data_IF_850160235870
#
_entry.id   IF_850160235870
#
_cell.length_a   1.000
_cell.length_b   1.000
_cell.length_c   1.000
_cell.angle_alpha   90.00
_cell.angle_beta   90.00
_cell.angle_gamma   90.00
#
_symmetry.space_group_name_H-M   'P 1'
#
loop_
_entity.id
_entity.type
_entity.pdbx_description
1 polymer ?
#
# COMPACT_ATOMS: atom_id res chain seq x y z
N UNK A 1 -8.53 -21.86 -13.97
CA UNK A 1 -7.49 -21.48 -13.13
C UNK A 1 -6.07 -22.08 -12.72
N UNK A 2 -5.23 -22.03 -13.59
CA UNK A 2 -4.13 -22.36 -12.95
C UNK A 2 -3.56 -21.74 -11.67
N UNK A 3 -3.81 -22.05 -10.38
CA UNK A 3 -3.14 -21.64 -9.53
C UNK A 3 -1.64 -21.54 -9.13
N UNK A 4 -1.20 -20.42 -9.56
CA UNK A 4 0.68 -20.40 -8.92
C UNK A 4 0.50 -19.86 -7.84
N UNK A 5 1.81 -20.26 -7.06
CA UNK A 5 1.81 -20.31 -5.83
C UNK A 5 1.95 -19.06 -5.32
N UNK A 6 1.69 -18.06 -6.01
CA UNK A 6 1.51 -16.62 -5.74
C UNK A 6 1.43 -15.76 -6.80
N UNK A 7 0.58 -14.77 -5.91
CA UNK A 7 -0.53 -14.28 -6.63
C UNK A 7 0.38 -12.69 -7.76
N UNK A 8 1.28 -12.69 -7.10
CA UNK A 8 1.77 -11.44 -8.40
C UNK A 8 2.32 -11.74 -9.61
N UNK A 9 2.42 -13.42 -9.30
CA UNK A 9 2.43 -13.64 -10.78
C UNK A 9 1.59 -14.24 -11.38
N UNK A 10 0.30 -14.47 -10.71
CA UNK A 10 -1.30 -14.92 -11.21
C UNK A 10 -1.42 -13.47 -12.10
N UNK A 11 -1.72 -12.56 -11.48
CA UNK A 11 -1.84 -11.07 -11.92
C UNK A 11 -0.98 -10.90 -13.06
N UNK A 12 0.18 -11.05 -13.42
CA UNK A 12 1.04 -10.81 -14.41
C UNK A 12 0.84 -11.92 -15.53
N UNK A 13 0.41 -12.71 -15.63
CA UNK A 13 -0.16 -14.25 -16.05
C UNK A 13 -1.48 -13.34 -16.78
N UNK A 14 -2.52 -13.27 -15.89
CA UNK A 14 -3.73 -12.47 -16.43
C UNK A 14 -3.39 -10.83 -17.20
N UNK A 15 -2.88 -10.58 -16.91
CA UNK A 15 -2.75 -8.89 -17.78
C UNK A 15 -1.48 -9.69 -19.02
N UNK A 16 -1.11 -10.38 -19.38
CA UNK A 16 -0.50 -10.41 -20.47
C UNK A 16 -0.87 -11.62 -21.06
N UNK A 17 -2.30 -11.94 -20.46
CA UNK A 17 -3.23 -12.73 -21.57
C UNK A 17 -2.52 -14.26 -21.93
N UNK A 18 -1.42 -14.70 -20.83
CA UNK A 18 -0.38 -16.11 -20.86
C UNK A 18 -1.44 -17.36 -20.48
N UNK A 19 -1.19 -18.07 -21.61
CA UNK A 19 -2.15 -19.20 -21.69
C UNK A 19 -1.48 -20.66 -20.90
N UNK A 20 0.12 -20.94 -20.72
CA UNK A 20 1.25 -21.31 -20.43
C UNK A 20 2.37 -20.90 -19.77
N UNK A 21 2.49 -20.97 -18.40
CA UNK A 21 4.23 -20.88 -17.98
C UNK A 21 4.66 -22.06 -17.98
N UNK A 22 6.10 -21.75 -17.87
CA UNK A 22 6.60 -22.13 -16.76
C UNK A 22 7.27 -22.07 -15.24
N UNK A 23 6.40 -22.06 -14.34
CA UNK A 23 6.89 -21.48 -12.80
C UNK A 23 8.22 -22.41 -12.26
N UNK A 24 8.89 -21.25 -12.17
CA UNK A 24 10.47 -22.03 -11.58
C UNK A 24 10.43 -21.63 -10.50
N UNK A 25 10.86 -22.42 -8.94
CA UNK A 25 11.01 -22.13 -7.68
C UNK A 25 11.51 -20.33 -7.55
N UNK A 26 12.41 -20.31 -8.08
CA UNK A 26 13.25 -19.34 -8.03
C UNK A 26 12.51 -17.87 -8.40
N UNK A 27 11.31 -18.32 -9.22
CA UNK A 27 11.06 -16.94 -9.64
C UNK A 27 9.76 -16.62 -8.97
N UNK A 28 9.27 -17.60 -7.62
CA UNK A 28 8.27 -17.48 -7.08
C UNK A 28 9.10 -16.99 -5.61
N UNK A 29 10.72 -17.22 -5.19
CA UNK A 29 11.23 -16.59 -3.92
C UNK A 29 11.54 -15.48 -4.60
N UNK A 30 12.09 -15.09 -5.71
CA UNK A 30 11.72 -13.34 -6.54
C UNK A 30 10.55 -12.72 -6.33
N UNK A 31 9.50 -13.28 -6.07
CA UNK A 31 8.36 -12.66 -5.85
C UNK A 31 8.09 -11.80 -4.59
N UNK A 32 8.53 -13.07 -3.90
CA UNK A 32 8.24 -13.36 -2.41
C UNK A 32 9.04 -12.06 -1.24
N UNK A 33 10.46 -11.88 -2.86
CA UNK A 33 11.63 -11.10 -1.75
C UNK A 33 11.64 -9.57 -2.51
N UNK A 34 10.64 -8.99 -2.81
CA UNK A 34 10.67 -7.84 -3.29
C UNK A 34 10.39 -6.86 -2.29
N UNK A 35 10.96 -5.61 -2.49
CA UNK A 35 11.45 -5.15 -1.25
C UNK A 35 11.36 -3.47 -1.56
N UNK A 36 11.18 -2.88 -2.90
CA UNK A 36 11.36 -1.85 -3.35
C UNK A 36 10.32 -1.68 -4.54
N UNK A 37 9.95 -0.88 -5.18
CA UNK A 37 9.37 -0.80 -6.36
C UNK A 37 10.49 -0.99 -7.36
N UNK A 38 11.60 -0.91 -7.21
CA UNK A 38 12.95 -1.09 -7.67
C UNK A 38 13.02 -2.63 -8.10
N UNK A 39 12.66 -3.53 -6.89
CA UNK A 39 13.11 -4.54 -7.06
C UNK A 39 11.38 -5.18 -7.84
N UNK A 40 10.68 -4.48 -7.84
CA UNK A 40 9.08 -4.75 -8.36
C UNK A 40 9.44 -4.33 -9.87
N UNK A 41 9.81 -3.78 -10.25
CA UNK A 41 10.29 -3.18 -11.92
C UNK A 41 11.15 -4.40 -12.56
N UNK A 42 11.86 -4.69 -11.52
CA UNK A 42 13.29 -5.54 -12.07
C UNK A 42 12.87 -6.83 -12.51
N UNK A 43 11.55 -7.32 -11.36
CA UNK A 43 11.12 -8.65 -11.48
C UNK A 43 10.19 -8.53 -12.67
N UNK A 44 9.28 -7.76 -12.78
CA UNK A 44 8.09 -7.47 -14.10
C UNK A 44 9.07 -7.78 -15.06
N UNK A 45 10.56 -6.62 -15.46
CA UNK A 45 11.08 -6.99 -16.73
C UNK A 45 11.64 -8.55 -16.81
N UNK A 46 12.38 -8.83 -16.23
CA UNK A 46 12.39 -10.04 -15.94
C UNK A 46 11.68 -10.66 -16.39
N UNK A 47 10.51 -10.97 -16.09
CA UNK A 47 9.18 -11.79 -16.41
C UNK A 47 8.73 -11.63 -17.68
N UNK A 48 8.25 -10.64 -18.13
CA UNK A 48 8.07 -9.73 -19.59
C UNK A 48 9.22 -10.51 -20.66
N UNK A 49 10.28 -10.22 -19.90
CA UNK A 49 11.48 -10.93 -20.93
C UNK A 49 11.95 -12.69 -21.27
N UNK A 50 11.27 -13.09 -19.85
CA UNK A 50 11.19 -14.43 -20.41
C UNK A 50 9.55 -14.77 -21.50
N UNK A 51 8.58 -14.39 -21.18
CA UNK A 51 7.35 -14.73 -21.60
C UNK A 51 6.54 -14.14 -22.79
N UNK A 52 7.41 -12.89 -22.43
CA UNK A 52 6.32 -11.61 -23.43
C UNK A 52 7.36 -10.54 -24.12
N UNK A 53 8.70 -10.60 -24.42
CA UNK A 53 9.78 -9.44 -24.26
C UNK A 53 9.19 -8.22 -25.03
N UNK A 54 7.99 -8.26 -26.14
CA UNK A 54 7.18 -7.17 -26.42
C UNK A 54 6.50 -6.10 -25.51
N UNK A 55 6.13 -6.41 -24.73
CA UNK A 55 5.70 -6.37 -23.04
C UNK A 55 6.31 -4.94 -23.03
N UNK A 56 5.55 -4.16 -22.84
CA UNK A 56 5.87 -2.57 -21.75
C UNK A 56 5.20 -2.58 -20.25
N UNK A 57 4.64 -3.09 -19.69
CA UNK A 57 3.94 -3.53 -18.20
C UNK A 57 5.04 -2.92 -17.36
N UNK A 58 6.15 -2.84 -17.25
CA UNK A 58 7.37 -2.46 -16.34
C UNK A 58 7.11 -0.85 -16.73
N UNK A 59 7.87 -0.53 -17.98
CA UNK A 59 7.66 0.73 -18.26
C UNK A 59 6.61 1.52 -18.03
N UNK A 60 5.26 1.25 -18.36
CA UNK A 60 3.70 1.78 -18.32
C UNK A 60 3.72 1.61 -16.36
N UNK A 61 4.25 1.28 -15.49
CA UNK A 61 4.19 1.45 -14.16
C UNK A 61 4.81 1.77 -13.27
N UNK A 62 6.45 2.31 -13.95
CA UNK A 62 6.97 3.23 -13.73
C UNK A 62 6.84 4.42 -14.47
N UNK A 63 6.01 4.97 -15.35
CA UNK A 63 5.94 6.29 -16.05
C UNK A 63 4.55 6.52 -14.89
N UNK A 64 3.67 5.73 -14.34
CA UNK A 64 2.14 5.89 -13.42
C UNK A 64 2.58 6.38 -12.05
N UNK A 65 4.29 5.88 -11.81
CA UNK A 65 4.83 6.06 -10.56
C UNK A 65 5.23 7.48 -10.40
N UNK A 66 6.25 7.68 -11.82
CA UNK A 66 7.07 8.97 -11.96
C UNK A 66 6.24 9.92 -12.08
N UNK A 67 4.60 9.98 -12.93
CA UNK A 67 3.27 11.12 -12.70
C UNK A 67 3.34 11.47 -10.96
N UNK A 68 3.25 10.24 -10.01
CA UNK A 68 2.82 10.39 -8.75
C UNK A 68 3.86 11.13 -8.09
N UNK A 69 5.06 10.92 -8.14
CA UNK A 69 6.23 11.40 -7.41
C UNK A 69 6.07 12.97 -7.93
N UNK A 70 5.98 13.17 -9.57
CA UNK A 70 6.30 14.24 -10.04
C UNK A 70 5.40 15.75 -9.59
N UNK A 71 4.12 14.90 -9.19
CA UNK A 71 3.31 16.17 -8.74
C UNK A 71 3.74 16.73 -7.19
N UNK A 72 4.37 15.47 -6.54
CA UNK A 72 4.85 15.81 -5.43
C UNK A 72 6.21 16.35 -5.17
N UNK A 73 7.22 16.35 -6.05
CA UNK A 73 8.32 17.56 -6.63
C UNK A 73 8.69 18.82 -5.20
N UNK A 74 7.24 19.25 -5.13
CA UNK A 74 7.44 20.76 -4.56
C UNK A 74 7.31 20.66 -3.14
N UNK A 75 6.71 19.55 -2.63
CA UNK A 75 6.18 19.20 -1.38
C UNK A 75 7.59 18.51 -0.42
N UNK A 76 8.20 19.72 0.39
CA UNK A 76 9.30 19.17 1.08
C UNK A 76 8.65 18.31 2.49
N UNK A 77 9.98 17.48 2.58
CA UNK A 77 9.69 16.47 3.31
C UNK A 77 9.07 16.73 4.72
N UNK A 78 9.33 17.89 5.35
CA UNK A 78 9.08 18.44 6.74
C UNK A 78 7.82 18.84 6.75
N UNK A 79 7.34 18.70 5.84
CA UNK A 79 5.90 19.66 5.70
C UNK A 79 4.91 18.52 5.64
N UNK A 80 5.77 16.66 5.08
CA UNK A 80 4.38 15.61 4.50
C UNK A 80 4.37 15.06 5.80
N UNK A 81 3.05 14.86 5.93
CA UNK A 81 2.10 13.86 7.33
C UNK A 81 3.08 12.97 7.66
N UNK A 82 3.17 12.31 8.64
CA UNK A 82 3.63 11.21 9.80
C UNK A 82 2.49 10.46 9.38
N UNK A 83 2.66 9.11 8.91
CA UNK A 83 1.94 8.63 8.73
C UNK A 83 2.21 7.21 9.13
N UNK A 84 0.84 6.53 10.15
CA UNK A 84 0.94 5.19 11.02
C UNK A 84 0.57 4.05 10.30
N UNK A 85 0.80 3.41 9.88
CA UNK A 85 -0.14 2.17 8.88
C UNK A 85 -0.28 0.52 9.86
N UNK A 86 -1.12 0.15 10.27
CA UNK A 86 -1.89 -0.70 11.35
C UNK A 86 -1.90 -2.05 10.95
N UNK A 87 -1.68 -3.31 11.06
CA UNK A 87 -2.47 -4.41 10.67
C UNK A 87 -3.79 -4.13 11.71
N UNK A 88 -3.45 -4.85 12.93
CA UNK A 88 -4.52 -4.87 13.25
C UNK A 88 -4.48 -3.87 14.78
N UNK A 89 -5.36 -3.77 15.73
CA UNK A 89 -5.66 -2.65 16.72
C UNK A 89 -6.07 -3.46 17.91
N UNK A 90 -5.94 -4.79 18.40
CA UNK A 90 -5.60 -4.82 19.64
C UNK A 90 -5.26 -6.14 19.87
N UNK A 91 -3.82 -6.34 19.60
CA UNK A 91 -3.11 -5.54 20.29
C UNK A 91 -2.76 -5.03 18.95
N UNK A 92 -2.36 -3.31 19.30
CA UNK A 92 -1.82 -2.78 17.87
C UNK A 92 -0.75 -3.31 17.50
N UNK A 93 -0.58 -3.34 16.25
CA UNK A 93 0.54 -3.97 15.03
C UNK A 93 0.91 -3.18 14.09
N UNK A 94 2.10 -3.36 13.41
CA UNK A 94 2.16 -2.25 12.89
C UNK A 94 2.05 -3.15 11.27
N UNK A 95 1.30 -2.40 10.03
CA UNK A 95 1.92 -3.03 8.98
C UNK A 95 2.82 -3.09 8.11
N UNK A 96 4.55 -3.04 8.50
CA UNK A 96 5.18 -2.37 7.85
C UNK A 96 6.14 -3.93 7.28
N UNK A 97 6.45 -3.41 5.66
CA UNK A 97 7.03 -4.24 5.29
C UNK A 97 8.19 -2.83 4.43
N UNK A 98 9.30 -3.44 4.23
CA UNK A 98 10.27 -2.75 3.24
C UNK A 98 9.36 -2.16 1.74
N UNK A 99 8.50 -2.62 1.24
CA UNK A 99 8.02 -2.19 -0.34
C UNK A 99 7.05 -1.03 0.40
N UNK A 100 6.18 -1.50 1.78
CA UNK A 100 4.95 -0.52 2.06
C UNK A 100 5.60 0.35 3.09
N UNK A 101 6.86 0.54 3.44
CA UNK A 101 7.41 1.66 4.15
C UNK A 101 7.69 2.59 2.59
N UNK A 102 8.86 2.04 1.63
CA UNK A 102 8.98 3.10 0.35
C UNK A 102 7.48 3.40 -0.21
N UNK A 103 6.25 2.99 -0.29
CA UNK A 103 4.45 3.28 -1.05
C UNK A 103 4.55 4.75 -0.49
N UNK A 104 5.16 4.66 1.33
CA UNK A 104 4.43 5.88 1.85
C UNK A 104 4.83 6.88 1.50
N UNK A 105 6.42 6.56 1.44
CA UNK A 105 6.70 7.63 1.08
C UNK A 105 6.67 8.29 -0.68
N UNK A 106 6.71 7.33 -1.70
CA UNK A 106 5.88 8.06 -2.55
C UNK A 106 4.85 8.40 -3.03
N UNK A 107 3.63 8.13 -2.22
CA UNK A 107 2.55 8.36 -1.93
C UNK A 107 2.33 9.77 -1.24
N UNK A 108 3.89 10.38 -0.67
CA UNK A 108 4.25 11.39 -0.11
C UNK A 108 4.06 11.84 1.39
N UNK A 109 3.88 10.42 1.83
CA UNK A 109 3.85 10.55 3.43
C UNK A 109 5.54 10.49 3.89
N UNK A 110 5.06 10.76 5.92
CA UNK A 110 6.64 9.93 6.01
C UNK A 110 6.28 8.39 6.97
N UNK A 111 6.55 7.62 6.89
CA UNK A 111 6.37 6.20 7.75
C UNK A 111 6.74 6.64 9.15
N UNK A 112 6.17 5.99 10.10
CA UNK A 112 6.42 6.01 11.00
C UNK A 112 6.31 4.51 11.73
N UNK A 113 7.64 4.06 12.50
CA UNK A 113 6.94 3.23 13.02
C UNK A 113 6.67 3.03 13.91
N UNK A 114 5.50 1.93 14.41
CA UNK A 114 4.50 1.90 15.58
C UNK A 114 5.34 2.48 17.19
N UNK A 115 6.96 2.42 17.62
CA UNK A 115 7.32 3.32 18.69
C UNK A 115 7.16 4.67 18.67
N UNK A 116 7.10 5.23 17.23
CA UNK A 116 6.80 6.70 16.86
C UNK A 116 5.24 7.02 17.12
N UNK A 117 4.33 6.07 17.45
CA UNK A 117 2.99 6.21 17.12
C UNK A 117 2.49 7.46 17.73
N UNK A 118 2.67 8.01 18.36
CA UNK A 118 2.45 9.32 19.37
C UNK A 118 2.87 10.86 18.58
N UNK A 119 3.86 10.58 17.11
CA UNK A 119 3.94 11.42 16.38
C UNK A 119 3.10 10.96 15.29
N UNK A 120 2.26 10.52 15.21
CA UNK A 120 1.57 10.14 13.63
C UNK A 120 0.17 10.70 13.80
N UNK A 121 0.49 11.77 12.23
CA UNK A 121 -0.80 12.89 11.75
C UNK A 121 -1.83 12.31 10.89
N UNK A 122 -1.64 10.83 10.48
CA UNK A 122 -2.51 10.05 9.75
C UNK A 122 -2.20 9.06 10.23
N UNK A 123 -3.36 8.32 10.75
CA UNK A 123 -3.91 7.01 11.23
C UNK A 123 -4.19 5.95 10.35
N UNK A 124 -3.76 4.77 9.16
CA UNK A 124 -4.20 4.12 7.99
C UNK A 124 -4.17 2.28 9.21
N UNK A 125 -5.50 2.33 8.85
CA UNK A 125 -5.38 0.55 9.87
C UNK A 125 -6.30 -0.35 8.44
N UNK A 126 -5.39 -1.47 7.70
CA UNK A 126 -6.05 -2.29 7.60
C UNK A 126 -7.02 -3.22 7.94
N UNK A 127 -8.19 -3.34 6.90
CA UNK A 127 -9.49 -3.88 7.05
C UNK A 127 -9.40 -5.41 6.86
N UNK A 128 -8.52 -6.33 8.29
CA UNK A 128 -8.33 -7.78 7.71
C UNK A 128 -9.55 -8.42 9.12
N UNK A 129 -9.98 -7.53 10.05
CA UNK A 129 -11.06 -8.21 10.87
C UNK A 129 -12.51 -7.58 10.46
N UNK A 130 -13.26 -8.93 10.93
CA UNK A 130 -14.71 -8.21 10.39
C UNK A 130 -15.32 -7.16 11.30
N UNK A 131 -14.52 -7.46 12.54
CA UNK A 131 -15.28 -6.77 13.66
C UNK A 131 -14.32 -5.09 13.63
N UNK A 132 -13.86 -4.95 13.24
CA UNK A 132 -12.84 -3.71 13.54
C UNK A 132 -13.65 -2.66 13.53
N UNK A 133 -14.85 -2.28 13.12
CA UNK A 133 -16.01 -1.33 13.38
C UNK A 133 -16.07 -0.96 14.28
N UNK A 134 -16.66 -2.18 15.09
CA UNK A 134 -16.75 -2.51 16.75
C UNK A 134 -16.21 -2.21 17.43
N UNK A 135 -15.06 -2.36 17.25
CA UNK A 135 -13.35 -2.25 18.49
C UNK A 135 -12.87 -0.81 18.33
N UNK A 136 -13.05 -0.37 16.94
CA UNK A 136 -12.44 1.45 16.83
C UNK A 136 -12.91 2.30 17.39
N UNK A 137 -14.30 2.30 18.10
CA UNK A 137 -14.79 3.30 19.02
C UNK A 137 -13.81 3.43 20.70
N UNK A 138 -13.54 2.15 20.86
CA UNK A 138 -12.93 1.72 21.87
C UNK A 138 -11.64 1.69 22.02
N UNK A 139 -10.69 1.45 21.05
CA UNK A 139 -9.40 1.52 20.71
C UNK A 139 -9.13 3.14 20.88
N UNK A 140 -9.81 3.80 20.03
CA UNK A 140 -9.07 5.22 19.87
C UNK A 140 -9.60 6.33 21.33
N UNK A 141 -10.39 5.33 21.96
CA UNK A 141 -10.82 6.06 23.31
C UNK A 141 -9.69 5.57 24.42
N UNK A 142 -8.85 4.65 24.18
CA UNK A 142 -7.60 4.31 24.80
C UNK A 142 -6.57 5.73 25.21
N UNK A 143 -6.65 5.48 26.44
CA UNK A 143 -5.26 6.69 27.27
C UNK A 143 -3.67 6.87 26.33
N UNK A 144 -3.53 5.93 25.40
CA UNK A 144 -2.20 6.17 24.93
C UNK A 144 -2.62 6.82 23.54
N UNK A 145 -3.86 6.17 23.17
CA UNK A 145 -4.25 6.82 21.49
C UNK A 145 -5.07 7.68 21.75
N UNK A 146 -5.95 8.03 22.17
CA UNK A 146 -6.54 9.49 22.09
C UNK A 146 -6.01 10.65 22.32
N UNK A 147 -4.75 10.73 22.74
CA UNK A 147 -4.16 11.90 22.60
C UNK A 147 -3.10 12.25 21.28
N UNK A 148 -3.12 11.26 20.50
CA UNK A 148 -2.21 11.87 19.12
C UNK A 148 -2.75 12.44 18.12
N UNK A 149 -1.56 13.30 17.28
CA UNK A 149 -2.48 14.03 16.36
C UNK A 149 -3.45 13.99 15.21
N UNK A 150 -3.37 12.16 14.65
CA UNK A 150 -4.38 11.15 13.93
C UNK A 150 -5.53 11.70 14.60
N UNK A 151 -5.52 11.10 15.44
CA UNK A 151 -7.36 10.99 16.52
C UNK A 151 -7.83 12.68 16.67
N UNK A 152 -6.72 13.11 17.65
CA UNK A 152 -7.36 14.64 17.81
C UNK A 152 -7.58 15.59 15.91
N UNK A 153 -7.40 15.13 15.15
CA UNK A 153 -7.83 16.07 13.84
C UNK A 153 -8.45 15.24 12.88
N UNK A 154 -9.31 13.89 13.89
CA UNK A 154 -9.95 13.05 12.93
C UNK A 154 -9.05 12.51 11.03
N UNK A 155 -7.75 12.10 11.64
CA UNK A 155 -7.09 11.57 10.72
C UNK A 155 -7.26 10.08 10.59
N UNK A 156 -8.06 9.41 10.80
CA UNK A 156 -8.26 7.81 11.00
C UNK A 156 -8.89 7.41 9.62
N UNK A 157 -7.72 6.42 8.84
CA UNK A 157 -8.58 5.59 7.53
C UNK A 157 -8.37 4.44 7.96
N UNK A 158 -9.65 3.91 7.15
CA UNK A 158 -10.05 2.44 7.06
C UNK A 158 -9.51 1.92 5.56
N UNK A 159 -8.06 1.04 4.91
CA UNK A 159 -8.52 0.58 4.03
C UNK A 159 -9.24 -0.85 4.08
N UNK A 160 -10.25 -0.73 3.55
CA UNK A 160 -10.98 -2.24 2.69
C UNK A 160 -10.61 -2.62 1.46
N UNK A 161 -9.74 -2.21 0.59
CA UNK A 161 -8.71 -3.17 -0.43
C UNK A 161 -8.78 -4.44 -0.38
N UNK A 162 -9.11 -5.80 -0.80
CA UNK A 162 -8.99 -6.99 -0.23
C UNK A 162 -7.46 -7.26 -0.35
N UNK A 163 -6.39 -7.91 0.55
CA UNK A 163 -5.14 -8.14 0.67
C UNK A 163 -4.47 -7.22 0.09
N UNK A 164 -5.16 -5.66 0.89
CA UNK A 164 -3.93 -5.15 0.68
C UNK A 164 -2.56 -5.37 1.51
N UNK A 165 -1.69 -5.03 0.82
CA UNK A 165 -0.27 -4.97 1.31
C UNK A 165 0.23 -6.61 1.32
N UNK A 166 -0.61 -7.82 1.74
CA UNK A 166 -0.67 -8.57 1.61
C UNK A 166 0.40 -9.87 0.83
N UNK A 167 0.85 -9.47 -0.49
CA UNK A 167 1.61 -10.09 -1.37
C UNK A 167 2.28 -8.88 -1.92
N UNK A 168 3.84 -9.03 -2.09
CA UNK A 168 4.81 -7.83 -2.41
C UNK A 168 4.21 -7.29 -4.04
N UNK A 169 4.01 -6.61 -4.14
CA UNK A 169 3.88 -6.09 -5.69
C UNK A 169 2.46 -6.15 -6.70
N UNK A 170 1.51 -6.97 -5.71
CA UNK A 170 0.55 -7.35 -6.60
C UNK A 170 -0.96 -6.33 -6.18
N UNK A 171 -1.35 -5.63 -7.40
CA UNK A 171 -2.30 -4.52 -7.47
C UNK A 171 -1.34 -3.08 -6.92
N UNK A 172 0.40 -3.30 -6.88
CA UNK A 172 0.94 -1.92 -6.49
C UNK A 172 0.51 -1.06 -7.54
N UNK A 173 0.14 -0.16 -8.25
CA UNK A 173 -0.27 0.93 -8.36
C UNK A 173 -2.02 1.24 -7.84
N UNK A 174 -2.56 0.27 -8.01
CA UNK A 174 -3.89 0.59 -7.22
C UNK A 174 -3.53 0.87 -5.37
N UNK A 175 -2.67 0.31 -5.21
CA UNK A 175 -2.68 0.40 -3.44
C UNK A 175 -1.70 1.45 -3.36
N UNK A 176 -0.99 1.98 -3.98
CA UNK A 176 0.04 2.86 -4.45
C UNK A 176 -1.22 4.41 -4.27
N UNK A 177 -1.73 4.53 -5.32
CA UNK A 177 -2.92 5.05 -5.42
C UNK A 177 -4.02 5.77 -4.27
N UNK A 178 -4.56 4.37 -3.33
CA UNK A 178 -5.25 4.61 -2.47
C UNK A 178 -3.87 5.49 -0.91
N UNK A 179 -3.07 5.02 -0.92
CA UNK A 179 -2.13 5.51 -0.54
C UNK A 179 -2.06 6.99 -0.48
N UNK A 180 -1.66 7.98 -2.11
CA UNK A 180 -1.83 9.21 -2.34
C UNK A 180 -2.57 9.73 -2.14
N UNK A 181 -3.99 9.18 -2.47
CA UNK A 181 -5.20 9.69 -1.68
C UNK A 181 -5.61 10.04 -1.02
N UNK A 182 -5.31 9.11 0.11
CA UNK A 182 -5.36 9.53 1.75
C UNK A 182 -4.02 10.39 2.16
N UNK A 183 -3.44 10.21 2.02
CA UNK A 183 -2.31 10.87 2.54
C UNK A 183 -2.02 12.50 1.68
N UNK A 184 -2.56 12.80 0.26
CA UNK A 184 -2.11 13.48 -0.47
C UNK A 184 -3.87 13.89 -1.28
N UNK A 185 -4.63 14.34 -0.23
CA UNK A 185 -5.55 14.30 -0.79
C UNK A 185 -6.01 15.91 -1.61
N UNK A 186 -5.38 16.66 -1.41
CA UNK A 186 -5.41 18.06 -2.26
C UNK A 186 -4.85 17.83 -3.53
N UNK A 187 -4.29 16.73 -4.05
CA UNK A 187 -3.33 16.39 -5.25
C UNK A 187 -3.48 15.24 -5.95
N UNK A 188 -4.16 14.21 -5.23
CA UNK A 188 -4.90 12.86 -5.91
C UNK A 188 -5.87 12.54 -5.35
N UNK A 189 -6.89 12.41 -6.76
CA UNK A 189 -8.50 12.25 -6.74
C UNK A 189 -8.59 11.38 -7.81
N UNK A 190 -8.55 9.95 -6.94
CA UNK A 190 -8.78 8.39 -8.09
C UNK A 190 -9.94 8.33 -8.27
N UNK A 191 -10.55 8.33 -6.78
CA UNK A 191 -12.21 8.09 -7.05
C UNK A 191 -11.81 6.37 -5.57
N UNK A 192 -10.57 5.82 -5.25
CA UNK A 192 -10.81 5.32 -4.56
C UNK A 192 -11.97 5.06 -3.24
N UNK A 193 -12.24 6.68 -2.75
CA UNK A 193 -12.90 6.25 -1.71
C UNK A 193 -14.55 6.05 -1.81
N UNK A 194 -15.18 5.57 -0.41
CA UNK A 194 -16.04 4.23 -0.06
C UNK A 194 -15.64 3.01 -0.63
N UNK A 195 -15.14 3.20 -1.93
CA UNK A 195 -14.93 1.67 -2.42
C UNK A 195 -13.63 0.65 -1.50
N UNK A 196 -12.37 1.29 -1.96
CA UNK A 196 -10.78 0.45 -1.24
C UNK A 196 -10.47 1.41 0.02
N UNK A 197 -11.23 2.34 0.45
CA UNK A 197 -11.21 3.49 2.30
C UNK A 197 -11.89 4.12 2.18
N UNK A 198 -12.23 4.28 3.38
CA UNK A 198 -13.29 4.94 4.55
C UNK A 198 -12.58 5.87 5.56
N UNK A 199 -12.65 7.23 5.69
CA UNK A 199 -13.03 7.69 6.72
C UNK A 199 -13.17 7.30 7.90
N UNK A 200 -12.98 7.12 9.32
CA UNK A 200 -13.93 6.61 10.67
C UNK A 200 -13.66 7.96 11.05
N UNK A 201 -15.06 8.32 11.33
CA UNK A 201 -15.51 9.48 11.66
C UNK A 201 -15.58 9.47 13.26
N UNK A 202 -15.13 10.23 14.22
CA UNK A 202 -15.36 10.53 15.51
C UNK A 202 -16.41 10.98 15.90
N UNK A 203 -17.72 11.63 15.39
CA UNK A 203 -18.82 11.51 15.97
C UNK A 203 -19.80 12.63 16.79
#
# INVERSE_FOLDING_TARGET
MLEYKNELIDELVEKLNLQQISIEPALVQSAQDIASFEDLKLFIERFTHMHTPASNLAEELEEEVDILVHKLKFIPTETRPKVLLLENIDPASPLQSALTTESIRIAGGVPLEIQEYKDADILLIKQDEFLLYGQLPQFIQQEEWSSIPAIKNNKIYIIKKDDFANVPGKDYLLELEILAEIIQPKYFIFGHQGIDWVNFDLG
#
